data_IF_378634697162
#
_entry.id   IF_378634697162
#
_cell.length_a   1.000
_cell.length_b   1.000
_cell.length_c   1.000
_cell.angle_alpha   90.00
_cell.angle_beta   90.00
_cell.angle_gamma   90.00
#
_symmetry.space_group_name_H-M   'P 1'
#
loop_
_entity.id
_entity.type
_entity.pdbx_description
1 polymer ?
#
# COMPACT_ATOMS: atom_id res chain seq x y z
N UNK A 1 1.74 -24.36 44.51
CA UNK A 1 1.70 -24.33 43.20
C UNK A 1 2.65 -23.80 42.06
N UNK A 2 3.46 -24.43 41.59
CA UNK A 2 4.72 -24.13 41.18
C UNK A 2 4.72 -24.18 39.38
N UNK A 3 3.75 -23.63 38.71
CA UNK A 3 3.66 -23.68 37.48
C UNK A 3 3.02 -22.31 37.26
N UNK A 4 4.42 -21.74 37.11
CA UNK A 4 3.57 -20.26 36.01
C UNK A 4 3.35 -20.09 34.91
N UNK A 5 2.35 -19.20 34.23
CA UNK A 5 2.29 -18.96 32.69
C UNK A 5 3.27 -19.34 31.44
N UNK A 6 3.33 -20.07 30.93
CA UNK A 6 4.08 -19.69 29.39
C UNK A 6 4.11 -18.10 28.96
N UNK A 7 5.19 -18.45 28.30
CA UNK A 7 5.61 -16.73 27.45
C UNK A 7 4.14 -16.45 26.46
N UNK A 8 3.84 -17.88 25.78
CA UNK A 8 2.68 -17.31 25.30
C UNK A 8 1.40 -17.36 25.44
N UNK A 9 1.09 -17.73 26.32
CA UNK A 9 0.19 -17.06 27.30
C UNK A 9 -0.06 -16.03 27.91
N UNK A 10 1.11 -15.70 28.15
CA UNK A 10 1.33 -14.45 28.92
C UNK A 10 1.08 -13.02 27.33
N UNK A 11 1.70 -13.49 26.73
CA UNK A 11 1.31 -12.73 25.14
C UNK A 11 0.47 -12.93 24.59
N UNK A 12 -0.57 -13.77 24.61
CA UNK A 12 -2.31 -13.53 24.57
C UNK A 12 -2.57 -12.95 25.29
N UNK A 13 -2.21 -12.77 26.69
CA UNK A 13 -3.15 -12.26 27.41
C UNK A 13 -2.60 -10.37 26.94
N UNK A 14 -1.59 -10.10 26.53
CA UNK A 14 -1.09 -9.24 25.95
C UNK A 14 -1.86 -8.33 24.78
N UNK A 15 -2.13 -9.53 24.02
CA UNK A 15 -2.93 -9.06 22.49
C UNK A 15 -4.66 -8.90 23.30
N UNK A 16 -5.01 -9.56 23.98
CA UNK A 16 -6.42 -9.18 24.55
C UNK A 16 -7.15 -10.38 23.79
N UNK A 17 -6.43 -11.33 23.78
CA UNK A 17 -7.22 -12.93 23.93
C UNK A 17 -7.99 -13.44 25.20
N UNK A 18 -8.90 -13.84 24.72
CA UNK A 18 -9.70 -13.83 26.46
C UNK A 18 -9.10 -15.68 26.58
N UNK A 19 -8.38 -15.70 27.40
CA UNK A 19 -7.99 -16.69 28.62
C UNK A 19 -8.63 -16.43 29.94
N UNK A 20 -9.75 -17.36 29.88
CA UNK A 20 -9.67 -17.56 31.55
C UNK A 20 -9.34 -18.35 31.95
N UNK A 21 -8.64 -18.92 31.81
CA UNK A 21 -7.55 -19.50 32.64
C UNK A 21 -5.86 -19.19 33.11
N UNK A 22 -5.73 -18.25 32.10
CA UNK A 22 -4.24 -17.33 32.32
C UNK A 22 -5.30 -15.91 33.27
N UNK A 23 -6.05 -15.79 33.00
CA UNK A 23 -6.85 -14.02 34.09
C UNK A 23 -6.95 -14.92 35.73
N UNK A 24 -7.13 -16.27 35.39
CA UNK A 24 -7.86 -16.97 36.69
C UNK A 24 -6.30 -16.89 37.43
N UNK A 25 -5.49 -17.11 36.82
CA UNK A 25 -4.00 -17.36 37.54
C UNK A 25 -3.20 -16.29 37.88
N UNK A 26 -3.65 -15.19 36.76
CA UNK A 26 -3.05 -13.59 36.96
C UNK A 26 -3.77 -13.13 38.31
N UNK A 27 -5.01 -13.62 38.81
CA UNK A 27 -5.32 -13.06 40.07
C UNK A 27 -4.98 -13.62 41.14
N UNK A 28 -4.22 -15.42 41.03
CA UNK A 28 -3.49 -15.73 42.12
C UNK A 28 -1.97 -15.94 41.91
N UNK A 29 -1.33 -15.05 41.24
CA UNK A 29 0.12 -15.24 40.90
C UNK A 29 0.88 -13.74 40.95
N UNK A 30 1.50 -13.66 41.94
CA UNK A 30 2.18 -11.95 41.91
C UNK A 30 3.47 -12.07 41.02
N UNK A 31 4.03 -13.10 40.71
CA UNK A 31 5.19 -13.33 39.51
C UNK A 31 4.88 -12.96 38.79
N UNK A 32 3.64 -13.68 38.03
CA UNK A 32 3.11 -13.21 36.58
C UNK A 32 2.74 -12.44 36.90
N UNK A 33 2.26 -11.94 37.24
CA UNK A 33 1.37 -10.39 37.28
C UNK A 33 2.52 -9.57 37.04
N UNK A 34 3.72 -9.25 37.96
CA UNK A 34 4.89 -8.54 37.70
C UNK A 34 5.69 -8.47 36.46
N UNK A 35 5.30 -9.86 35.77
CA UNK A 35 6.20 -9.95 34.38
C UNK A 35 5.33 -9.74 33.38
N UNK A 36 3.79 -9.47 33.25
CA UNK A 36 2.79 -8.91 32.42
C UNK A 36 2.77 -7.56 32.96
N UNK A 37 2.97 -7.02 33.82
CA UNK A 37 3.28 -5.48 34.42
C UNK A 37 4.84 -4.97 33.37
N UNK A 38 5.66 -5.71 33.87
CA UNK A 38 6.94 -5.36 33.01
C UNK A 38 7.12 -4.75 31.69
N UNK A 39 5.73 -6.03 30.87
CA UNK A 39 5.96 -6.28 29.45
C UNK A 39 5.20 -5.33 28.94
N UNK A 40 4.11 -4.82 29.84
CA UNK A 40 3.27 -3.40 29.70
C UNK A 40 3.38 -2.35 29.65
N UNK A 41 4.56 -2.04 30.54
CA UNK A 41 5.50 -1.05 30.82
C UNK A 41 6.12 -0.76 29.33
N UNK A 42 7.41 -1.67 29.00
CA UNK A 42 7.89 -1.86 27.79
C UNK A 42 7.43 -1.28 26.80
N UNK A 43 6.05 -1.95 26.25
CA UNK A 43 5.18 -1.96 25.03
C UNK A 43 4.97 -0.24 25.21
N UNK A 44 4.57 0.51 26.45
CA UNK A 44 3.77 1.39 26.83
C UNK A 44 5.12 2.62 26.46
N UNK A 45 6.29 2.03 26.42
CA UNK A 45 7.20 3.03 26.25
C UNK A 45 7.74 3.46 24.79
N UNK A 46 7.69 1.76 24.31
CA UNK A 46 7.81 2.05 22.89
C UNK A 46 6.81 2.90 22.34
N UNK A 47 5.58 2.24 22.57
CA UNK A 47 4.59 3.66 21.91
C UNK A 47 4.14 4.64 22.10
N UNK A 48 4.95 5.49 23.64
CA UNK A 48 4.57 6.60 23.61
C UNK A 48 6.13 7.41 22.51
N UNK A 49 7.35 6.73 22.58
CA UNK A 49 8.74 7.00 22.05
C UNK A 49 7.81 6.93 20.66
N UNK A 50 6.95 5.92 20.16
CA UNK A 50 6.93 5.88 18.65
C UNK A 50 5.87 7.19 18.17
N UNK A 51 5.16 7.53 18.91
CA UNK A 51 4.43 8.70 18.80
C UNK A 51 4.88 9.58 18.70
N UNK A 52 5.89 10.57 19.65
CA UNK A 52 6.58 11.49 19.89
C UNK A 52 7.74 11.38 18.61
N UNK A 53 7.77 10.86 18.02
CA UNK A 53 8.54 10.30 16.73
C UNK A 53 7.64 10.62 15.92
N UNK A 54 6.47 9.87 15.38
CA UNK A 54 5.46 10.24 14.79
C UNK A 54 4.77 11.56 14.65
N UNK A 55 4.66 12.46 15.59
CA UNK A 55 4.73 13.63 15.72
C UNK A 55 5.81 14.89 15.00
N UNK A 56 6.49 14.38 14.29
CA UNK A 56 7.41 15.34 13.78
C UNK A 56 6.61 16.39 12.29
N UNK A 57 7.33 17.31 12.15
CA UNK A 57 6.81 18.15 11.43
C UNK A 57 6.60 17.88 9.99
N UNK A 58 5.69 18.05 9.05
CA UNK A 58 5.78 17.50 7.74
C UNK A 58 7.02 17.47 6.57
N UNK A 59 7.83 18.92 6.98
CA UNK A 59 9.30 18.97 6.46
C UNK A 59 9.97 17.93 6.54
N UNK A 60 10.15 17.63 7.89
CA UNK A 60 10.94 16.34 8.25
C UNK A 60 10.70 15.30 7.65
N UNK A 61 9.71 14.87 7.43
CA UNK A 61 8.99 13.51 6.77
C UNK A 61 9.48 13.61 5.43
N UNK A 62 9.24 14.83 5.05
CA UNK A 62 9.85 15.23 3.21
C UNK A 62 11.22 15.44 3.22
N UNK A 63 11.74 15.55 3.81
CA UNK A 63 13.68 15.56 3.94
C UNK A 63 13.70 13.86 3.83
N UNK A 64 13.19 13.35 4.88
CA UNK A 64 13.10 11.95 4.91
C UNK A 64 13.13 11.35 3.55
N UNK A 65 11.84 11.53 3.04
CA UNK A 65 11.54 10.77 1.51
C UNK A 65 12.52 11.05 0.75
N UNK A 66 13.26 12.48 0.24
CA UNK A 66 13.82 12.76 -0.41
C UNK A 66 14.83 12.26 -0.27
N UNK A 67 15.64 11.89 1.22
CA UNK A 67 16.85 10.89 1.19
C UNK A 67 17.11 9.83 0.75
N UNK A 68 15.78 9.29 1.27
CA UNK A 68 15.58 7.50 0.59
C UNK A 68 15.26 7.99 -0.89
N UNK A 69 14.52 8.40 -1.81
CA UNK A 69 14.26 8.57 -3.05
C UNK A 69 15.62 9.00 -3.84
N UNK A 70 16.80 9.80 -2.94
CA UNK A 70 17.92 9.56 -3.74
C UNK A 70 19.43 9.00 -3.57
N UNK A 71 18.79 7.65 -2.85
CA UNK A 71 19.69 7.00 -2.66
C UNK A 71 19.01 5.23 -3.13
N UNK A 72 17.43 5.53 -3.64
CA UNK A 72 17.41 4.42 -4.96
C UNK A 72 17.85 5.08 -6.31
N UNK A 73 18.87 3.85 -6.72
CA UNK A 73 19.40 3.93 -7.78
C UNK A 73 18.29 4.34 -9.15
N UNK A 74 18.39 5.15 -10.03
CA UNK A 74 17.27 5.94 -10.81
C UNK A 74 17.69 4.27 -11.67
N UNK A 75 16.86 3.85 -12.07
CA UNK A 75 15.97 2.63 -13.70
C UNK A 75 16.63 3.43 -14.24
N UNK A 76 17.16 2.69 -15.73
CA UNK A 76 17.35 2.87 -16.99
C UNK A 76 16.42 4.37 -17.83
N UNK A 77 14.86 4.41 -17.04
CA UNK A 77 13.99 4.97 -17.71
C UNK A 77 13.56 6.00 -17.28
N UNK A 78 14.91 6.84 -15.87
CA UNK A 78 14.63 8.46 -15.45
C UNK A 78 15.04 8.80 -16.47
N UNK A 79 15.84 8.55 -17.43
CA UNK A 79 16.85 9.08 -18.40
C UNK A 79 15.77 10.23 -19.67
N UNK A 80 14.62 9.73 -19.90
CA UNK A 80 13.52 9.62 -20.87
C UNK A 80 12.56 11.25 -21.17
N UNK A 81 12.95 11.55 -20.15
CA UNK A 81 11.95 13.01 -19.80
C UNK A 81 12.09 13.96 -21.22
N UNK A 82 13.10 13.85 -22.00
CA UNK A 82 12.99 14.81 -22.93
C UNK A 82 12.36 14.33 -24.43
N UNK A 83 12.22 13.07 -24.38
CA UNK A 83 11.54 12.75 -25.29
C UNK A 83 9.86 12.75 -25.89
N UNK A 84 9.55 12.41 -24.44
CA UNK A 84 8.10 12.53 -24.30
C UNK A 84 7.22 14.00 -25.51
N UNK A 85 8.41 15.46 -24.81
CA UNK A 85 7.84 16.17 -25.27
C UNK A 85 7.65 16.33 -27.13
N UNK A 86 8.76 15.52 -27.91
CA UNK A 86 9.19 15.08 -29.11
C UNK A 86 7.57 14.35 -29.63
N UNK A 87 7.00 13.60 -29.04
CA UNK A 87 6.47 12.70 -29.47
C UNK A 87 4.63 13.67 -29.51
N UNK A 88 4.65 14.55 -28.71
CA UNK A 88 3.72 15.70 -28.56
C UNK A 88 3.99 16.53 -29.93
N UNK A 89 4.60 16.83 -30.75
CA UNK A 89 5.45 17.87 -31.50
C UNK A 89 4.79 17.39 -33.06
N UNK A 90 5.48 15.97 -32.94
CA UNK A 90 4.83 15.03 -34.08
C UNK A 90 3.42 14.84 -34.37
N UNK A 91 2.79 14.43 -32.84
CA UNK A 91 1.42 14.34 -33.00
C UNK A 91 0.44 15.79 -33.62
N UNK A 92 1.42 17.18 -33.43
CA UNK A 92 0.63 18.12 -33.59
C UNK A 92 0.74 19.02 -35.35
N UNK A 93 1.76 18.53 -35.58
CA UNK A 93 2.34 18.48 -36.83
C UNK A 93 1.54 17.31 -38.25
N UNK A 94 1.24 16.19 -37.66
CA UNK A 94 0.51 15.18 -38.42
C UNK A 94 -1.24 15.58 -38.26
N UNK A 95 -1.28 16.37 -37.15
CA UNK A 95 -2.50 16.88 -36.93
C UNK A 95 -3.34 17.80 -37.97
N UNK A 96 -2.07 18.82 -38.02
CA UNK A 96 -2.18 20.01 -38.98
C UNK A 96 -1.91 19.66 -40.26
N UNK A 97 -1.25 18.67 -40.50
CA UNK A 97 -1.18 18.18 -42.04
C UNK A 97 -2.48 17.63 -42.43
N UNK A 98 -2.56 16.71 -41.59
CA UNK A 98 -4.60 16.14 -42.13
C UNK A 98 -5.74 17.18 -42.05
N UNK A 99 -5.59 18.32 -41.30
CA UNK A 99 -6.75 19.30 -40.86
C UNK A 99 -5.92 20.22 -42.52
N UNK A 100 -4.94 20.34 -43.12
CA UNK A 100 -4.36 20.97 -44.57
C UNK A 100 -5.01 20.41 -46.04
N UNK A 101 -4.97 19.16 -45.87
CA UNK A 101 -5.38 18.24 -47.30
C UNK A 101 -7.14 18.02 -46.72
N UNK A 102 -7.78 18.21 -45.71
CA UNK A 102 -9.58 17.77 -45.70
C UNK A 102 -10.24 19.17 -46.26
N UNK A 103 -9.75 19.56 -47.83
CA UNK A 103 -11.26 20.33 -48.15
C UNK A 103 -11.99 19.24 -49.12
N UNK A 104 -12.78 18.55 -48.57
CA UNK A 104 -13.76 18.13 -49.15
C UNK A 104 -15.24 17.57 -48.12
N UNK A 105 -15.68 18.74 -48.39
CA UNK A 105 -17.60 18.11 -47.01
C UNK A 105 -17.78 17.06 -47.18
N UNK A 106 -18.02 16.16 -46.77
CA UNK A 106 -18.99 15.02 -46.53
C UNK A 106 -19.47 14.87 -44.68
N UNK A 107 -20.39 15.26 -45.00
CA UNK A 107 -21.57 15.18 -44.03
C UNK A 107 -22.06 14.10 -44.20
N UNK A 108 -23.44 13.62 -42.89
CA UNK A 108 -22.71 12.22 -42.52
C UNK A 108 -23.71 10.90 -42.43
N UNK A 109 -22.84 10.14 -41.59
CA UNK A 109 -24.02 9.02 -41.73
C UNK A 109 -24.38 8.47 -40.19
N UNK A 110 -25.42 8.85 -39.42
CA UNK A 110 -25.98 8.72 -38.65
C UNK A 110 -26.05 6.71 -38.98
N UNK A 111 -25.19 6.01 -37.76
CA UNK A 111 -26.41 4.83 -37.57
C UNK A 111 -26.54 4.42 -35.98
N UNK A 112 -27.19 5.00 -35.44
CA UNK A 112 -27.35 4.81 -33.98
C UNK A 112 -27.90 3.62 -33.67
N UNK A 113 -27.34 2.14 -33.49
CA UNK A 113 -27.33 1.23 -33.16
C UNK A 113 -27.66 0.33 -31.50
N UNK A 114 -28.87 0.92 -30.99
CA UNK A 114 -29.27 0.23 -30.37
C UNK A 114 -29.39 -0.86 -29.63
N UNK A 115 -28.16 -1.36 -28.71
CA UNK A 115 -27.85 -2.85 -27.92
C UNK A 115 -27.87 -2.84 -26.51
N UNK A 116 -28.80 -2.61 -25.85
CA UNK A 116 -29.13 -2.60 -24.33
C UNK A 116 -29.03 -4.21 -24.06
N UNK A 117 -28.33 -4.46 -24.15
CA UNK A 117 -28.46 -6.23 -23.36
C UNK A 117 -27.87 -5.50 -21.77
N UNK A 118 -29.44 -5.96 -21.12
CA UNK A 118 -28.76 -5.78 -19.54
C UNK A 118 -28.49 -7.03 -19.10
N UNK A 119 -27.05 -7.44 -19.08
CA UNK A 119 -26.56 -8.61 -18.40
C UNK A 119 -26.88 -8.52 -17.14
N UNK A 120 -27.94 -8.85 -16.44
CA UNK A 120 -28.27 -9.07 -14.48
C UNK A 120 -26.97 -9.69 -14.11
N UNK A 121 -25.54 -9.14 -13.81
CA UNK A 121 -24.72 -9.66 -13.05
C UNK A 121 -25.03 -10.09 -11.71
N UNK A 122 -25.29 -11.22 -11.38
CA UNK A 122 -25.47 -11.83 -10.26
C UNK A 122 -23.89 -11.97 -9.42
N UNK A 123 -24.09 -10.81 -8.73
CA UNK A 123 -22.26 -11.49 -8.04
C UNK A 123 -22.01 -12.50 -7.53
N UNK A 124 -21.01 -12.78 -8.06
CA UNK A 124 -20.33 -13.94 -7.72
C UNK A 124 -19.78 -13.54 -6.58
N UNK A 125 -19.90 -14.43 -5.23
CA UNK A 125 -19.39 -14.24 -4.02
C UNK A 125 -17.70 -14.01 -4.21
N UNK A 126 -16.99 -14.87 -5.19
CA UNK A 126 -15.88 -14.67 -5.10
C UNK A 126 -15.22 -13.44 -5.75
N UNK A 127 -16.12 -12.85 -7.09
CA UNK A 127 -16.00 -11.44 -7.38
C UNK A 127 -16.30 -10.20 -6.17
N UNK A 128 -16.89 -10.51 -5.55
CA UNK A 128 -17.02 -9.26 -4.21
C UNK A 128 -15.84 -9.57 -3.56
N UNK A 129 -15.09 -10.76 -3.24
CA UNK A 129 -13.88 -10.80 -2.44
C UNK A 129 -12.65 -10.35 -2.98
N UNK A 130 -12.56 -10.50 -4.38
CA UNK A 130 -11.77 -9.50 -5.20
C UNK A 130 -11.49 -8.00 -5.13
N UNK A 131 -12.82 -7.74 -5.52
CA UNK A 131 -13.40 -6.14 -5.39
C UNK A 131 -12.64 -5.94 -4.13
N UNK A 132 -13.30 -6.48 -2.71
CA UNK A 132 -12.79 -5.68 -1.59
C UNK A 132 -11.69 -6.07 -1.28
N UNK A 133 -10.71 -7.03 -1.91
CA UNK A 133 -9.26 -7.42 -1.56
C UNK A 133 -8.31 -6.29 -2.53
N UNK A 134 -9.29 -5.76 -4.01
CA UNK A 134 -8.66 -4.29 -4.58
C UNK A 134 -9.24 -2.86 -4.07
N UNK A 135 -10.23 -2.81 -2.59
CA UNK A 135 -10.33 -1.77 -2.59
C UNK A 135 -9.19 -1.81 -1.33
N UNK A 136 -9.11 -2.74 -0.64
CA UNK A 136 -8.22 -3.22 0.15
C UNK A 136 -6.53 -2.45 -0.13
N UNK A 137 -5.98 -2.88 -1.07
CA UNK A 137 -4.85 -2.57 -1.83
C UNK A 137 -4.88 -0.82 -2.88
N UNK A 138 -6.47 -0.45 -2.85
CA UNK A 138 -6.20 0.55 -3.29
C UNK A 138 -6.60 1.95 -2.41
N UNK A 139 -6.75 1.61 -0.57
CA UNK A 139 -6.92 2.51 0.25
C UNK A 139 -5.61 3.18 0.39
N UNK A 140 -5.57 4.61 0.04
CA UNK A 140 -4.60 5.55 -0.52
C UNK A 140 -3.28 5.22 1.12
N UNK A 141 -2.59 4.63 0.63
CA UNK A 141 -1.24 4.55 1.63
C UNK A 141 -0.64 5.69 2.11
N UNK A 142 -1.34 6.03 3.60
CA UNK A 142 -0.78 7.62 4.37
C UNK A 142 0.84 7.76 3.19
N UNK A 143 0.91 9.43 2.91
CA UNK A 143 1.83 9.97 2.43
C UNK A 143 3.00 9.41 3.20
N UNK A 144 3.15 9.25 4.31
CA UNK A 144 4.25 8.45 5.16
C UNK A 144 4.85 7.34 4.94
N UNK A 145 4.38 6.44 4.36
CA UNK A 145 4.42 5.22 3.56
C UNK A 145 4.53 4.70 2.51
N UNK A 146 4.37 5.63 1.36
CA UNK A 146 5.14 5.85 -0.01
C UNK A 146 6.97 5.47 -0.07
N UNK A 147 7.46 5.91 0.42
CA UNK A 147 8.72 5.20 0.60
C UNK A 147 8.45 3.73 0.45
N UNK A 148 7.76 2.83 1.59
CA UNK A 148 7.96 1.19 1.47
C UNK A 148 7.21 1.28 0.59
N UNK A 149 6.32 1.90 -0.19
CA UNK A 149 5.95 0.81 -0.95
C UNK A 149 6.58 0.92 -2.43
N UNK A 150 7.26 2.26 -2.74
CA UNK A 150 8.88 2.33 -3.50
C UNK A 150 10.08 1.12 -3.36
N UNK A 151 10.29 0.94 -2.16
CA UNK A 151 10.89 -0.09 -1.88
C UNK A 151 10.65 -1.63 -2.03
N UNK A 152 9.16 -1.81 -1.63
CA UNK A 152 8.15 -3.47 -1.92
C UNK A 152 8.05 -3.06 -3.37
N UNK A 153 8.32 -2.66 -4.05
CA UNK A 153 8.27 -2.46 -5.63
C UNK A 153 9.48 -2.55 -6.10
N UNK A 154 10.50 -2.28 -5.73
CA UNK A 154 11.73 -2.72 -6.59
C UNK A 154 12.43 -4.60 -5.97
N UNK A 155 12.05 -4.37 -4.83
CA UNK A 155 12.24 -6.05 -3.94
C UNK A 155 11.15 -6.76 -5.24
N UNK A 156 10.24 -6.88 -5.38
CA UNK A 156 9.73 -7.44 -6.30
C UNK A 156 9.87 -7.52 -7.87
N UNK A 157 10.08 -6.40 -7.98
CA UNK A 157 10.97 -6.34 -9.63
C UNK A 157 12.48 -7.01 -9.37
N UNK A 158 13.47 -7.22 -8.34
CA UNK A 158 15.00 -7.93 -8.32
C UNK A 158 14.21 -9.43 -7.93
N UNK A 159 12.64 -9.72 -7.57
CA UNK A 159 12.69 -11.26 -7.59
C UNK A 159 12.37 -11.87 -9.27
N UNK A 160 11.29 -11.13 -9.65
CA UNK A 160 11.24 -11.16 -11.22
C UNK A 160 12.77 -11.32 -12.34
N UNK A 161 13.67 -10.27 -11.24
CA UNK A 161 14.93 -10.29 -12.22
C UNK A 161 15.84 -11.67 -12.37
N UNK A 162 15.39 -12.45 -10.81
CA UNK A 162 15.94 -13.78 -10.88
C UNK A 162 16.23 -14.73 -11.74
N UNK A 163 16.96 -14.72 -12.56
CA UNK A 163 17.29 -16.10 -13.81
C UNK A 163 17.00 -17.42 -13.34
N UNK A 164 15.99 -17.55 -13.73
CA UNK A 164 15.90 -19.41 -13.44
C UNK A 164 16.98 -20.11 -13.61
N UNK A 165 17.79 -20.69 -12.68
CA UNK A 165 19.02 -21.53 -13.00
C UNK A 165 19.07 -22.51 -12.58
#
# INVERSE_FOLDING_TARGET
MTNHLTDEQLNAVLVAEEDITATLHLAGCDECRRDLHRLRTVLADVCAESRALADRPQWFWREQRLAIVSRIPAGPDRATRPLAWAASLAVFVLAAALLTQSVKPVQPAVSRATGTVGVSMQSDPDHDLLVDVERSVRRDVPRALEPATLLAQELHRAADRKPNR
#
